data_IF_976816811281
#
_entry.id   IF_976816811281
#
_cell.length_a   1.000
_cell.length_b   1.000
_cell.length_c   1.000
_cell.angle_alpha   90.00
_cell.angle_beta   90.00
_cell.angle_gamma   90.00
#
_symmetry.space_group_name_H-M   'P 1'
#
loop_
_entity.id
_entity.type
_entity.pdbx_description
1 polymer ?
#
# COMPACT_ATOMS: atom_id res chain seq x y z
N UNK A 1 9.75 -17.88 -15.70
CA UNK A 1 8.92 -17.19 -15.34
C UNK A 1 8.74 -18.01 -14.73
N UNK A 2 8.09 -17.98 -13.15
CA UNK A 2 7.35 -19.72 -12.32
C UNK A 2 6.42 -18.63 -11.31
N UNK A 3 4.87 -18.94 -11.97
CA UNK A 3 3.63 -19.36 -10.98
C UNK A 3 3.11 -20.38 -10.69
N UNK A 4 3.11 -19.93 -9.05
CA UNK A 4 2.25 -20.89 -8.18
C UNK A 4 0.83 -20.24 -7.81
N UNK A 5 0.17 -20.73 -8.12
CA UNK A 5 -1.40 -20.58 -7.59
C UNK A 5 -1.73 -21.53 -6.52
N UNK A 6 -2.68 -21.15 -5.80
CA UNK A 6 -2.79 -21.58 -3.95
C UNK A 6 -4.26 -21.30 -3.72
N UNK A 7 -5.01 -22.25 -3.99
CA UNK A 7 -6.73 -21.66 -3.32
C UNK A 7 -6.72 -22.02 -1.78
N UNK A 8 -7.66 -21.19 -1.07
CA UNK A 8 -8.05 -21.56 -0.05
C UNK A 8 -8.96 -21.07 0.68
N UNK A 9 -10.40 -21.94 0.54
CA UNK A 9 -11.78 -21.50 1.59
C UNK A 9 -12.24 -20.09 0.90
N UNK A 10 -11.24 -19.23 0.73
CA UNK A 10 -12.08 -17.90 -0.68
C UNK A 10 -11.49 -17.36 -1.11
N UNK A 11 -10.10 -17.35 -0.75
CA UNK A 11 -8.92 -16.67 -0.93
C UNK A 11 -7.73 -17.35 -2.10
N UNK A 12 -7.75 -16.67 -3.43
CA UNK A 12 -6.75 -16.80 -4.31
C UNK A 12 -5.12 -16.35 -3.87
N UNK A 13 -4.22 -17.19 -3.43
CA UNK A 13 -3.21 -16.68 -3.53
C UNK A 13 -1.96 -16.80 -4.42
N UNK A 14 -1.73 -15.60 -5.30
CA UNK A 14 -0.60 -15.59 -6.15
C UNK A 14 0.65 -15.43 -6.03
N UNK A 15 1.52 -16.07 -5.95
CA UNK A 15 3.32 -16.12 -5.25
C UNK A 15 3.73 -15.70 -7.24
N UNK A 16 3.94 -14.69 -7.51
CA UNK A 16 4.82 -14.14 -8.87
C UNK A 16 6.51 -13.93 -8.19
N UNK A 17 7.79 -14.67 -8.76
CA UNK A 17 8.62 -13.89 -8.75
C UNK A 17 8.86 -13.54 -9.74
N UNK A 18 8.57 -12.02 -10.07
CA UNK A 18 9.28 -11.39 -11.55
C UNK A 18 10.73 -10.55 -11.28
N UNK A 19 11.18 -11.48 -12.23
CA UNK A 19 12.97 -11.39 -12.61
C UNK A 19 13.34 -10.44 -12.89
N UNK A 20 14.00 -9.35 -12.49
CA UNK A 20 14.57 -8.13 -13.55
C UNK A 20 15.32 -8.09 -14.53
N UNK A 21 15.74 -7.46 -15.06
CA UNK A 21 16.73 -7.61 -16.39
C UNK A 21 17.76 -7.91 -16.27
N UNK A 22 18.23 -7.48 -14.82
CA UNK A 22 19.60 -8.22 -14.09
C UNK A 22 19.43 -9.32 -13.35
N UNK A 23 18.82 -10.31 -13.65
CA UNK A 23 18.53 -11.58 -12.63
C UNK A 23 17.79 -11.18 -10.93
N UNK A 24 18.03 -9.94 -10.34
CA UNK A 24 17.05 -9.48 -9.11
C UNK A 24 15.82 -9.44 -9.54
N UNK A 25 15.34 -10.19 -8.90
CA UNK A 25 13.53 -10.14 -8.94
C UNK A 25 13.16 -10.04 -7.68
N UNK A 26 12.64 -9.27 -6.94
CA UNK A 26 11.79 -9.29 -5.70
C UNK A 26 10.33 -10.27 -5.94
N UNK A 27 10.60 -10.70 -4.75
CA UNK A 27 9.38 -11.88 -4.67
C UNK A 27 8.35 -11.11 -3.95
N UNK A 28 7.05 -11.02 -5.08
CA UNK A 28 5.82 -10.58 -4.69
C UNK A 28 4.35 -11.52 -4.73
N UNK A 29 4.05 -10.97 -3.55
CA UNK A 29 2.74 -11.87 -3.46
C UNK A 29 1.57 -11.39 -3.30
N UNK A 30 0.22 -11.95 -4.10
CA UNK A 30 -0.77 -11.59 -4.02
C UNK A 30 -1.97 -11.83 -3.27
N UNK A 31 -2.34 -11.81 -2.30
CA UNK A 31 -4.03 -11.71 -1.82
C UNK A 31 -4.94 -11.68 -2.41
N UNK A 32 -6.07 -12.63 -3.01
CA UNK A 32 -7.46 -12.43 -3.78
C UNK A 32 -8.55 -12.66 -3.35
N UNK A 33 -9.76 -11.72 -2.48
CA UNK A 33 -10.92 -12.09 -1.91
C UNK A 33 -12.03 -11.56 -3.26
N UNK A 34 -12.59 -12.64 -3.70
CA UNK A 34 -13.35 -12.08 -4.63
C UNK A 34 -14.65 -11.74 -3.58
N UNK A 35 -14.95 -12.38 -2.85
CA UNK A 35 -16.21 -11.63 -1.43
C UNK A 35 -15.95 -11.02 -1.16
N UNK A 36 -14.99 -10.49 -0.70
CA UNK A 36 -14.62 -8.98 -0.07
C UNK A 36 -14.35 -7.63 -1.11
N UNK A 37 -13.70 -8.27 -2.38
CA UNK A 37 -13.57 -7.67 -3.48
C UNK A 37 -12.05 -6.56 -3.32
N UNK A 38 -11.15 -7.26 -2.48
CA UNK A 38 -9.80 -6.58 -2.22
C UNK A 38 -9.11 -7.43 -3.05
N UNK A 39 -7.56 -6.94 -2.86
CA UNK A 39 -6.38 -7.49 -3.57
C UNK A 39 -5.67 -7.26 -2.40
N UNK A 40 -4.47 -8.23 -1.62
CA UNK A 40 -3.37 -7.54 -1.19
C UNK A 40 -2.11 -7.86 -1.86
N UNK A 41 -1.02 -6.87 -1.97
CA UNK A 41 0.07 -7.48 -2.11
C UNK A 41 1.46 -7.01 -0.95
N UNK A 42 2.27 -7.74 -1.06
CA UNK A 42 3.25 -8.06 -0.32
C UNK A 42 4.39 -7.38 -1.46
N UNK A 43 5.35 -6.23 -1.15
CA UNK A 43 6.27 -5.64 -1.64
C UNK A 43 7.29 -5.82 -1.19
N UNK A 44 8.60 -6.49 -1.33
CA UNK A 44 10.14 -6.68 -0.14
C UNK A 44 10.96 -5.89 -0.73
N UNK A 45 11.71 -5.38 -0.93
CA UNK A 45 12.87 -4.77 -1.29
C UNK A 45 13.85 -4.75 -0.44
N UNK A 46 15.17 -4.90 -0.41
CA UNK A 46 16.60 -5.09 -0.07
C UNK A 46 16.55 -5.13 1.83
N UNK A 47 16.07 -3.38 1.39
CA UNK A 47 15.72 -3.29 3.09
C UNK A 47 14.97 -2.67 3.39
N UNK A 48 13.21 -3.00 3.02
CA UNK A 48 12.61 -2.08 2.99
C UNK A 48 11.00 -3.52 2.76
N UNK A 49 10.14 -3.45 3.49
CA UNK A 49 9.15 -3.97 3.02
C UNK A 49 7.62 -3.09 2.70
N UNK A 50 6.72 -3.49 2.27
CA UNK A 50 5.61 -2.98 2.38
C UNK A 50 4.17 -3.48 1.78
N UNK A 51 2.88 -3.71 2.27
CA UNK A 51 1.79 -3.79 2.17
C UNK A 51 1.10 -3.14 1.35
N UNK A 52 0.07 -3.16 0.40
CA UNK A 52 -0.69 -2.48 -0.93
C UNK A 52 -2.02 -3.01 -0.83
N UNK A 53 -3.46 -2.75 -0.52
CA UNK A 53 -4.39 -3.23 -0.14
C UNK A 53 -5.09 -2.18 -1.39
N UNK A 54 -5.61 -3.13 -2.24
CA UNK A 54 -6.60 -2.58 -3.42
C UNK A 54 -8.18 -2.94 -2.81
N UNK A 55 -8.63 -2.25 -1.98
CA UNK A 55 -10.36 -2.12 -1.42
C UNK A 55 -11.05 -1.80 -2.81
N UNK A 56 -11.50 -2.56 -3.95
CA UNK A 56 -12.26 -1.88 -4.83
C UNK A 56 -13.93 -1.93 -4.16
N UNK A 57 -14.17 -2.02 -3.43
CA UNK A 57 -15.87 -1.65 -2.66
C UNK A 57 -15.45 -0.87 -2.24
N UNK A 58 -14.70 0.11 -2.09
CA UNK A 58 -14.51 1.42 -0.76
C UNK A 58 -13.98 2.61 -2.00
N UNK A 59 -13.07 1.62 -3.03
CA UNK A 59 -12.73 2.63 -4.47
C UNK A 59 -11.29 3.71 -3.78
N UNK A 60 -10.43 2.94 -3.17
CA UNK A 60 -9.08 3.17 -2.27
C UNK A 60 -8.00 2.08 -2.49
N UNK A 61 -6.48 2.68 -1.78
CA UNK A 61 -5.56 1.89 -2.35
C UNK A 61 -4.96 2.17 -1.06
N UNK A 62 -4.79 1.36 -0.27
CA UNK A 62 -4.31 1.79 1.32
C UNK A 62 -2.41 1.03 1.14
N UNK A 63 -1.70 1.50 1.87
CA UNK A 63 -0.23 1.66 1.46
C UNK A 63 0.39 1.56 3.12
N UNK A 64 1.28 0.58 3.49
CA UNK A 64 2.15 0.99 4.57
C UNK A 64 3.57 0.14 4.29
N UNK A 65 4.72 0.77 4.75
CA UNK A 65 5.95 0.25 4.43
C UNK A 65 5.97 0.05 6.12
N UNK A 66 7.38 -1.14 6.25
CA UNK A 66 7.74 -1.54 7.00
C UNK A 66 9.29 -1.29 7.31
N UNK A 67 10.08 -0.60 8.15
CA UNK A 67 9.69 -0.18 9.30
C UNK A 67 8.73 1.65 8.83
N UNK A 68 7.62 1.86 8.84
CA UNK A 68 6.79 2.62 8.49
C UNK A 68 5.86 3.77 9.45
N UNK A 69 5.86 4.18 10.07
CA UNK A 69 5.00 5.03 11.23
C UNK A 69 4.18 5.67 11.00
N UNK A 70 3.89 5.92 9.45
CA UNK A 70 2.12 6.25 8.92
C UNK A 70 1.74 5.07 7.76
N UNK A 71 0.29 5.07 7.20
CA UNK A 71 -0.49 4.58 6.68
C UNK A 71 -0.54 5.62 5.59
N UNK A 72 -0.66 5.77 4.14
CA UNK A 72 -1.03 6.07 3.17
C UNK A 72 -2.16 5.77 2.33
N UNK A 73 -3.13 6.54 2.17
CA UNK A 73 -4.46 5.85 1.54
C UNK A 73 -4.38 7.32 -0.12
N UNK A 74 -4.63 6.61 -1.42
CA UNK A 74 -5.24 7.08 -2.53
C UNK A 74 -6.44 6.66 -2.85
N UNK A 75 -7.37 7.63 -3.97
CA UNK A 75 -8.36 6.73 -4.57
C UNK A 75 -8.60 6.50 -5.58
N UNK A 76 -9.06 5.27 -6.24
CA UNK A 76 -8.96 4.00 -7.15
C UNK A 76 -10.09 5.19 -7.92
N UNK A 77 -9.72 5.70 -9.62
CA UNK A 77 -10.56 5.66 -10.36
C UNK A 77 -11.23 4.25 -11.17
N UNK A 78 -12.26 4.12 -11.18
CA UNK A 78 -13.24 3.10 -11.28
C UNK A 78 -12.97 2.53 -13.04
N UNK A 79 -12.89 3.80 -13.69
CA UNK A 79 -12.58 3.16 -15.24
C UNK A 79 -11.27 3.24 -15.67
N UNK A 80 -9.88 3.74 -14.49
CA UNK A 80 -8.61 3.59 -14.70
C UNK A 80 -8.10 3.46 -13.17
N UNK A 81 -8.15 2.13 -13.32
CA UNK A 81 -7.64 1.60 -11.71
C UNK A 81 -5.75 1.23 -11.93
N UNK A 82 -5.57 2.14 -10.84
CA UNK A 82 -3.79 1.96 -11.09
C UNK A 82 -3.45 0.78 -10.50
N UNK A 83 -2.00 0.54 -11.82
CA UNK A 83 -1.15 -0.66 -11.81
C UNK A 83 -0.60 -0.99 -10.12
N UNK A 84 -0.03 -1.81 -9.97
CA UNK A 84 0.71 -1.77 -8.46
C UNK A 84 1.61 -1.04 -8.78
N UNK A 85 2.41 -0.63 -9.58
CA UNK A 85 3.73 0.17 -10.05
C UNK A 85 3.27 1.20 -9.68
N UNK A 86 2.23 1.83 -10.19
CA UNK A 86 2.09 3.28 -10.49
C UNK A 86 1.76 3.60 -9.28
N UNK A 87 0.72 2.66 -7.85
CA UNK A 87 0.53 2.81 -6.77
C UNK A 87 1.63 3.17 -5.53
N UNK A 88 2.69 2.34 -5.91
CA UNK A 88 3.41 1.83 -5.58
C UNK A 88 4.32 3.15 -5.53
N UNK A 89 4.71 3.64 -6.85
CA UNK A 89 5.62 5.29 -7.33
C UNK A 89 4.16 6.53 -6.34
N UNK A 90 3.03 6.32 -5.99
CA UNK A 90 2.33 7.34 -5.56
C UNK A 90 3.04 7.33 -4.32
N UNK A 91 3.26 6.49 -3.63
CA UNK A 91 3.46 6.31 -2.10
C UNK A 91 5.18 6.61 -2.05
N UNK A 92 6.13 6.33 -2.58
CA UNK A 92 7.17 6.94 -2.69
C UNK A 92 7.55 8.13 -2.90
N UNK A 93 7.05 8.56 -3.33
CA UNK A 93 7.20 9.96 -4.12
C UNK A 93 6.53 11.13 -2.18
N UNK A 94 5.94 10.46 -1.34
CA UNK A 94 5.27 11.02 -0.09
C UNK A 94 6.42 10.73 1.24
N UNK A 95 7.82 10.64 0.82
CA UNK A 95 8.82 10.47 2.03
C UNK A 95 8.49 11.31 3.13
N UNK A 96 8.40 10.87 4.76
CA UNK A 96 8.15 11.30 5.60
C UNK A 96 9.02 12.40 5.75
N UNK A 97 9.56 13.98 5.70
CA UNK A 97 10.10 14.43 6.34
C UNK A 97 10.64 14.27 7.91
N UNK A 98 11.49 13.78 8.29
CA UNK A 98 11.70 13.73 9.58
C UNK A 98 10.60 14.35 10.36
N UNK A 99 9.92 14.37 11.31
CA UNK A 99 9.75 15.70 12.62
C UNK A 99 10.53 15.95 12.72
N UNK A 100 10.80 17.50 12.25
CA UNK A 100 11.66 18.53 12.92
C UNK A 100 11.83 18.64 14.29
N UNK A 101 12.44 17.98 14.72
CA UNK A 101 12.78 18.02 16.35
C UNK A 101 12.73 19.36 16.77
N UNK A 102 12.22 20.18 17.46
CA UNK A 102 11.71 21.06 18.60
C UNK A 102 12.75 22.21 17.84
N UNK A 103 11.93 23.38 17.81
CA UNK A 103 11.80 24.72 17.75
C UNK A 103 11.86 25.42 16.50
N UNK A 104 11.23 26.71 16.18
CA UNK A 104 10.28 27.82 15.21
C UNK A 104 9.89 27.86 14.86
N UNK A 105 8.82 28.27 14.77
CA UNK A 105 7.59 28.74 13.84
C UNK A 105 8.29 29.53 12.47
N UNK A 106 8.12 28.84 11.52
CA UNK A 106 7.93 29.62 10.08
C UNK A 106 7.40 28.77 9.37
N UNK A 107 6.56 29.14 8.56
CA UNK A 107 5.39 28.40 7.86
C UNK A 107 6.12 27.88 6.43
N UNK A 108 5.79 26.92 5.73
CA UNK A 108 5.57 25.70 5.08
C UNK A 108 5.40 24.40 4.99
N UNK A 109 4.64 23.98 6.28
CA UNK A 109 4.14 22.34 6.53
C UNK A 109 3.20 22.37 5.10
N UNK A 110 3.86 21.29 4.33
CA UNK A 110 3.18 20.30 3.33
C UNK A 110 2.26 19.60 4.57
N UNK A 111 0.93 19.97 4.81
CA UNK A 111 -0.13 19.41 5.79
C UNK A 111 -0.50 18.18 4.80
N UNK A 112 0.00 17.68 4.84
CA UNK A 112 -0.51 15.94 4.17
C UNK A 112 -1.72 15.89 4.40
N UNK A 113 -3.62 16.17 4.12
CA UNK A 113 -4.22 16.02 4.75
C UNK A 113 -4.55 14.34 5.37
N UNK A 114 -4.58 14.44 6.72
CA UNK A 114 -4.95 13.36 7.90
C UNK A 114 -6.48 12.81 7.06
N UNK A 115 -6.79 11.69 6.64
CA UNK A 115 -7.26 10.60 6.10
C UNK A 115 -8.73 9.98 7.24
N UNK A 116 -9.60 10.85 7.20
CA UNK A 116 -10.47 9.83 8.17
C UNK A 116 -10.93 7.98 8.06
N UNK A 117 -10.52 7.68 9.35
CA UNK A 117 -11.22 6.39 9.19
C UNK A 117 -12.42 5.86 8.83
N UNK A 118 -13.46 6.34 8.77
CA UNK A 118 -14.44 6.45 9.05
C UNK A 118 -15.08 5.38 7.49
N UNK A 119 -14.03 6.17 6.56
CA UNK A 119 -14.79 5.61 4.94
C UNK A 119 -13.49 4.78 4.73
N UNK A 120 -12.74 4.27 5.52
CA UNK A 120 -11.94 2.69 5.51
C UNK A 120 -12.67 1.22 4.96
N UNK A 121 -12.42 0.47 4.71
CA UNK A 121 -12.65 -0.96 4.70
C UNK A 121 -11.62 -1.75 5.89
N UNK A 122 -12.36 -2.38 6.36
CA UNK A 122 -11.71 -3.63 7.66
C UNK A 122 -10.11 -3.74 7.35
N UNK A 123 -9.92 -3.82 6.13
CA UNK A 123 -8.79 -4.31 5.99
C UNK A 123 -7.90 -3.71 5.49
N UNK A 124 -8.23 -2.48 5.20
CA UNK A 124 -7.39 -0.86 5.08
C UNK A 124 -7.28 -0.66 6.54
N UNK A 125 -8.21 -0.24 7.37
CA UNK A 125 -8.28 -0.22 8.61
C UNK A 125 -7.26 -1.10 9.32
N UNK A 126 -7.02 -2.50 9.45
CA UNK A 126 -5.98 -2.92 10.00
C UNK A 126 -5.15 -2.69 9.34
N UNK A 127 -4.74 -2.78 8.16
CA UNK A 127 -3.29 -2.64 7.69
C UNK A 127 -2.73 -1.41 8.54
N UNK A 128 -3.23 -0.88 8.65
CA UNK A 128 -3.21 0.86 9.36
C UNK A 128 -2.77 0.91 10.32
N UNK A 129 -3.81 0.13 11.38
CA UNK A 129 -4.24 -0.05 12.96
C UNK A 129 -3.87 1.00 13.64
N UNK A 130 -2.64 1.69 14.45
CA UNK A 130 -2.83 2.69 15.64
C UNK A 130 -1.97 3.70 14.62
N UNK A 131 -1.79 4.52 13.62
CA UNK A 131 -0.81 5.04 12.80
C UNK A 131 -1.42 5.84 12.28
N UNK A 132 -0.95 7.17 12.29
CA UNK A 132 -2.00 8.40 11.14
C UNK A 132 -2.11 7.45 9.97
N UNK A 133 -2.77 8.16 9.09
CA UNK A 133 -3.48 7.94 7.98
C UNK A 133 -3.61 9.33 6.99
N UNK A 134 -2.62 9.21 6.19
CA UNK A 134 -2.44 10.35 5.39
C UNK A 134 -3.09 10.13 3.77
N UNK A 135 -3.76 11.26 3.07
CA UNK A 135 -3.94 11.38 1.38
C UNK A 135 -2.75 11.12 0.67
N UNK A 136 -2.41 10.52 -0.21
CA UNK A 136 -1.80 10.21 -1.30
C UNK A 136 -1.91 10.71 -2.64
#
# INVERSE_FOLDING_TARGET
MGLRITEKHTETVLQMTIQGLDGEGSPQHLSMSRKERLATFHVSRVNSSATVVYDYSNLLIGYRSWPGQSCYITRMKKENIQSLDAAVKVFQNIQPKPPASSLKENEEGTDVPLADRSILGTTINILCSSVPIYWA
#
